data_IF_577659760499
#
_entry.id   IF_577659760499
#
_cell.length_a   1.000
_cell.length_b   1.000
_cell.length_c   1.000
_cell.angle_alpha   90.00
_cell.angle_beta   90.00
_cell.angle_gamma   90.00
#
_symmetry.space_group_name_H-M   'P 1'
#
loop_
_entity.id
_entity.type
_entity.pdbx_description
1 polymer ?
#
# COMPACT_ATOMS: atom_id res chain seq x y z
N UNK A 1 3.85 -8.03 10.02
CA UNK A 1 3.54 -7.18 11.31
C UNK A 1 4.45 -5.89 11.60
N UNK A 2 4.04 -5.38 12.07
CA UNK A 2 4.98 -3.88 13.25
C UNK A 2 4.12 -3.55 14.04
N UNK A 3 5.49 -2.63 14.96
CA UNK A 3 5.15 -1.91 16.10
C UNK A 3 6.08 -1.01 15.78
N UNK A 4 6.02 0.10 17.20
CA UNK A 4 6.78 0.91 17.50
C UNK A 4 7.41 0.96 18.11
N UNK A 5 7.11 -0.50 19.23
CA UNK A 5 7.65 -0.82 20.70
C UNK A 5 8.91 -1.10 20.38
N UNK A 6 9.50 -1.25 21.83
CA UNK A 6 11.29 -2.40 21.63
C UNK A 6 11.35 -3.49 22.52
N UNK A 7 9.86 -3.87 23.16
CA UNK A 7 9.45 -4.87 24.02
C UNK A 7 9.47 -6.50 23.39
N UNK A 8 10.34 -7.52 23.66
CA UNK A 8 10.38 -8.33 22.97
C UNK A 8 8.95 -9.17 23.23
N UNK A 9 8.16 -8.87 24.28
CA UNK A 9 6.82 -9.38 24.30
C UNK A 9 5.81 -8.79 23.21
N UNK A 10 5.87 -7.80 22.57
CA UNK A 10 5.18 -7.33 21.33
C UNK A 10 5.37 -7.63 20.20
N UNK A 11 7.38 -8.11 20.14
CA UNK A 11 7.64 -8.12 18.95
C UNK A 11 8.11 -9.39 19.14
N UNK A 12 9.08 -10.07 18.98
CA UNK A 12 9.74 -11.84 18.48
C UNK A 12 8.41 -12.58 19.57
N UNK A 13 8.16 -12.26 20.44
CA UNK A 13 7.51 -13.43 21.45
C UNK A 13 6.31 -13.22 20.45
N UNK A 14 5.94 -12.24 20.05
CA UNK A 14 4.48 -12.18 19.06
C UNK A 14 4.54 -13.35 17.70
N UNK A 15 5.61 -12.57 17.30
CA UNK A 15 5.96 -13.53 15.78
C UNK A 15 6.23 -15.25 16.08
N UNK A 16 6.90 -15.48 17.27
CA UNK A 16 7.42 -16.97 17.97
C UNK A 16 5.76 -17.75 18.13
N UNK A 17 5.27 -16.78 18.92
CA UNK A 17 3.49 -17.50 19.12
C UNK A 17 3.00 -17.59 17.34
N UNK A 18 2.97 -16.66 16.63
CA UNK A 18 2.25 -16.89 15.31
C UNK A 18 2.46 -18.10 14.38
N UNK A 19 3.65 -18.01 14.65
CA UNK A 19 4.94 -19.00 13.68
C UNK A 19 4.27 -20.80 14.30
N UNK A 20 3.77 -20.93 15.54
CA UNK A 20 3.66 -21.79 16.55
C UNK A 20 1.71 -22.19 16.02
N UNK A 21 1.26 -20.96 16.21
CA UNK A 21 -0.34 -21.39 15.72
C UNK A 21 -0.93 -21.54 14.47
N UNK A 22 0.57 -21.22 13.65
CA UNK A 22 -0.21 -21.14 12.28
C UNK A 22 1.27 -21.74 11.39
N UNK A 23 0.88 -22.93 11.15
CA UNK A 23 2.40 -23.56 10.67
C UNK A 23 2.45 -23.37 9.06
N UNK A 24 1.40 -22.48 8.61
CA UNK A 24 1.22 -22.32 6.89
C UNK A 24 2.12 -20.80 6.79
N UNK A 25 2.40 -20.30 8.04
CA UNK A 25 3.23 -19.06 8.22
C UNK A 25 4.66 -18.88 7.97
N UNK A 26 5.92 -18.24 7.31
CA UNK A 26 6.80 -18.30 7.16
C UNK A 26 7.23 -16.93 7.27
N UNK A 27 8.77 -16.57 7.70
CA UNK A 27 9.04 -15.37 7.58
C UNK A 27 10.15 -15.21 6.40
N UNK A 28 9.75 -13.75 5.90
CA UNK A 28 10.70 -13.65 4.39
C UNK A 28 11.80 -12.74 5.16
N UNK A 29 13.11 -12.75 4.47
CA UNK A 29 14.05 -11.74 4.48
C UNK A 29 13.80 -10.84 3.95
N UNK A 30 13.58 -9.14 4.57
CA UNK A 30 13.64 -7.85 3.92
C UNK A 30 14.61 -7.44 3.40
N UNK A 31 14.79 -6.52 2.29
CA UNK A 31 16.04 -5.90 2.16
C UNK A 31 16.56 -5.73 3.28
N UNK A 32 18.06 -5.05 3.33
CA UNK A 32 18.97 -4.85 4.02
C UNK A 32 19.02 -3.09 4.28
N UNK A 33 18.66 -2.22 4.75
CA UNK A 33 18.98 -1.27 5.01
C UNK A 33 20.27 -0.18 5.68
N UNK A 34 21.07 0.58 5.32
CA UNK A 34 21.65 0.84 6.67
C UNK A 34 20.78 1.49 8.11
N UNK A 35 21.15 0.81 8.87
CA UNK A 35 20.55 1.14 10.35
C UNK A 35 20.11 0.07 10.83
N UNK A 36 19.56 -0.65 10.17
CA UNK A 36 18.67 -2.05 10.17
C UNK A 36 19.18 -2.69 11.10
N UNK A 37 19.15 -3.25 12.15
CA UNK A 37 19.34 -4.79 13.02
C UNK A 37 18.44 -5.43 12.63
N UNK A 38 19.17 -7.12 13.19
CA UNK A 38 18.30 -8.24 12.88
C UNK A 38 17.38 -8.59 14.06
N UNK A 39 16.18 -9.20 13.93
CA UNK A 39 15.21 -9.64 14.85
C UNK A 39 16.85 -10.53 16.00
N UNK A 40 15.94 -10.70 17.52
CA UNK A 40 16.77 -11.72 18.22
C UNK A 40 16.34 -12.53 18.81
N UNK A 41 16.57 -13.54 18.70
CA UNK A 41 16.15 -15.33 18.63
C UNK A 41 15.92 -15.27 20.26
N UNK A 42 16.94 -14.95 20.92
CA UNK A 42 16.49 -15.09 22.69
C UNK A 42 15.66 -14.17 22.90
N UNK A 43 15.46 -13.01 22.54
CA UNK A 43 13.91 -12.59 23.00
C UNK A 43 13.07 -13.02 22.46
N UNK A 44 12.64 -13.99 21.58
CA UNK A 44 11.61 -14.65 21.92
C UNK A 44 11.70 -16.53 21.73
N UNK A 45 11.32 -17.28 21.28
CA UNK A 45 11.37 -18.84 21.69
C UNK A 45 12.94 -19.56 21.15
N UNK A 46 13.26 -18.79 20.73
CA UNK A 46 15.27 -18.96 20.09
C UNK A 46 15.21 -19.77 18.80
N UNK A 47 13.80 -19.66 17.87
CA UNK A 47 13.47 -19.43 16.62
C UNK A 47 14.60 -18.31 15.59
N UNK A 48 15.57 -19.35 14.80
CA UNK A 48 16.18 -18.94 14.04
C UNK A 48 15.63 -18.02 13.06
N UNK A 49 14.59 -18.42 12.79
CA UNK A 49 13.91 -17.37 11.59
C UNK A 49 13.62 -16.73 12.36
N UNK A 50 13.32 -16.08 13.53
CA UNK A 50 13.14 -14.59 13.98
C UNK A 50 13.95 -13.35 13.58
N UNK A 51 15.49 -13.88 13.52
CA UNK A 51 16.53 -13.29 12.42
C UNK A 51 16.58 -12.65 11.27
N UNK A 52 14.95 -13.17 11.02
CA UNK A 52 14.74 -12.26 9.39
C UNK A 52 13.65 -11.31 9.40
N UNK A 53 13.49 -11.11 10.96
CA UNK A 53 12.61 -9.50 11.79
C UNK A 53 13.59 -8.75 11.30
N UNK A 54 13.28 -7.41 11.51
CA UNK A 54 14.45 -6.07 11.47
C UNK A 54 13.71 -5.60 12.71
N UNK A 55 14.31 -5.02 13.21
CA UNK A 55 14.68 -4.30 14.38
C UNK A 55 15.34 -2.61 13.86
N UNK A 56 14.62 -1.38 14.10
CA UNK A 56 14.89 -0.19 13.77
C UNK A 56 15.03 1.03 15.13
N UNK A 57 16.28 1.22 15.51
CA UNK A 57 16.69 1.90 16.31
C UNK A 57 17.21 3.20 15.73
N UNK A 58 16.44 4.27 17.13
CA UNK A 58 16.99 6.04 17.24
C UNK A 58 18.44 5.94 17.03
N UNK A 59 19.10 5.21 17.59
CA UNK A 59 20.78 5.42 17.96
C UNK A 59 21.32 4.88 16.49
N UNK A 60 20.79 4.04 15.74
CA UNK A 60 21.29 3.98 14.63
C UNK A 60 21.20 4.39 13.37
N UNK A 61 20.07 5.19 13.54
CA UNK A 61 19.41 6.08 12.20
C UNK A 61 18.23 6.95 12.43
N UNK A 62 18.08 7.93 12.25
CA UNK A 62 17.46 8.73 12.21
C UNK A 62 15.82 8.47 12.09
N UNK A 63 14.95 8.67 13.01
CA UNK A 63 13.55 8.39 13.08
C UNK A 63 13.39 7.73 14.03
N UNK A 64 12.35 7.23 14.52
CA UNK A 64 11.42 6.34 15.38
C UNK A 64 12.36 4.78 15.38
N UNK A 65 11.79 4.09 16.66
CA UNK A 65 11.81 2.91 16.09
C UNK A 65 10.94 2.07 16.02
N UNK A 66 11.05 1.01 15.12
CA UNK A 66 10.61 0.26 14.34
C UNK A 66 10.70 -1.14 14.97
N UNK A 67 10.24 -2.52 14.94
CA UNK A 67 9.79 -3.77 14.81
C UNK A 67 9.08 -4.16 13.71
N UNK A 68 9.84 -5.04 12.37
CA UNK A 68 9.06 -5.37 11.26
C UNK A 68 9.24 -6.45 10.86
N UNK A 69 8.36 -7.27 10.66
CA UNK A 69 8.25 -9.08 10.38
C UNK A 69 7.40 -9.17 8.98
N UNK A 70 8.03 -9.90 8.07
CA UNK A 70 7.67 -9.97 6.59
C UNK A 70 6.84 -11.30 6.86
N UNK A 71 5.17 -11.59 6.66
CA UNK A 71 5.37 -13.14 6.94
C UNK A 71 4.49 -13.03 5.34
N UNK A 72 4.96 -14.76 5.32
CA UNK A 72 4.28 -14.96 4.27
C UNK A 72 3.31 -16.58 3.91
N UNK A 73 1.98 -16.84 3.82
CA UNK A 73 1.50 -17.83 4.12
C UNK A 73 1.60 -18.69 2.99
N UNK A 74 1.74 -20.15 2.88
CA UNK A 74 1.53 -21.28 2.17
C UNK A 74 0.84 -21.31 1.72
N UNK A 75 0.36 -21.73 0.60
CA UNK A 75 -1.25 -22.49 -0.26
C UNK A 75 -1.61 -21.31 -1.78
N UNK A 76 -1.85 -21.96 -2.31
CA UNK A 76 -2.52 -21.52 -3.87
C UNK A 76 -3.44 -20.06 -3.21
N UNK A 77 -3.36 -18.96 -3.84
CA UNK A 77 -4.04 -18.16 -3.81
C UNK A 77 -5.49 -18.54 -4.15
N UNK A 78 -6.82 -18.49 -3.33
CA UNK A 78 -7.66 -18.79 -3.60
C UNK A 78 -8.54 -18.73 -4.89
N UNK A 79 -9.54 -19.26 -5.50
CA UNK A 79 -9.85 -18.87 -6.80
C UNK A 79 -10.31 -17.26 -6.90
N UNK A 80 -9.08 -16.79 -8.14
CA UNK A 80 -9.65 -15.08 -8.37
C UNK A 80 -10.60 -15.04 -8.52
N UNK A 81 -11.04 -14.21 -7.28
CA UNK A 81 -12.22 -13.05 -7.48
C UNK A 81 -12.03 -12.54 -8.69
N UNK A 82 -13.18 -12.23 -9.12
CA UNK A 82 -13.16 -11.91 -10.75
C UNK A 82 -12.60 -10.48 -10.89
N UNK A 83 -12.37 -10.23 -12.37
CA UNK A 83 -11.44 -8.93 -12.98
C UNK A 83 -12.73 -7.95 -11.50
N UNK A 84 -12.10 -6.32 -11.18
CA UNK A 84 -12.94 -5.79 -10.49
C UNK A 84 -13.86 -4.44 -12.06
N UNK A 85 -14.93 -5.07 -11.89
CA UNK A 85 -15.54 -3.66 -13.02
C UNK A 85 -16.81 -2.82 -12.09
N UNK A 86 -16.50 -1.72 -12.71
CA UNK A 86 -17.90 -0.71 -11.94
C UNK A 86 -18.83 -0.71 -12.76
N UNK A 87 -20.17 -0.10 -12.33
CA UNK A 87 -20.67 0.69 -13.32
C UNK A 87 -20.60 1.65 -14.49
N UNK A 88 -20.63 1.57 -15.57
CA UNK A 88 -20.30 2.18 -16.52
C UNK A 88 -20.17 3.50 -15.91
N UNK A 89 -18.86 4.49 -15.98
CA UNK A 89 -18.98 6.12 -15.49
C UNK A 89 -19.83 6.93 -16.17
N UNK A 90 -20.40 7.80 -15.63
CA UNK A 90 -20.88 8.93 -16.57
C UNK A 90 -20.18 9.68 -17.05
N UNK A 91 -20.74 10.24 -18.33
CA UNK A 91 -20.00 10.48 -19.53
C UNK A 91 -19.45 12.34 -19.26
N UNK A 92 -20.30 12.75 -18.35
CA UNK A 92 -19.23 13.54 -18.05
C UNK A 92 -18.65 13.88 -16.72
N UNK A 93 -18.68 12.98 -15.42
CA UNK A 93 -17.61 12.73 -14.97
C UNK A 93 -16.24 12.13 -15.42
N UNK A 94 -16.38 11.26 -17.05
CA UNK A 94 -15.33 10.95 -17.53
C UNK A 94 -14.82 11.87 -18.19
N UNK A 95 -15.21 13.08 -18.47
CA UNK A 95 -14.92 14.18 -19.13
C UNK A 95 -13.98 14.96 -18.45
N UNK A 96 -14.40 15.24 -16.83
CA UNK A 96 -13.55 15.85 -16.18
C UNK A 96 -12.36 15.38 -15.69
N UNK A 97 -12.65 13.78 -15.94
CA UNK A 97 -11.04 13.92 -15.75
C UNK A 97 -10.22 13.58 -16.19
N UNK A 98 -10.62 13.22 -17.31
CA UNK A 98 -9.98 13.59 -19.05
C UNK A 98 -9.22 14.74 -19.01
N UNK A 99 -10.06 15.97 -18.66
CA UNK A 99 -9.56 17.01 -18.60
C UNK A 99 -8.34 17.15 -17.56
N UNK A 100 -8.31 16.81 -16.76
CA UNK A 100 -7.13 16.91 -15.65
C UNK A 100 -6.12 15.62 -16.32
N UNK A 101 -6.82 14.77 -16.57
CA UNK A 101 -5.11 13.94 -17.10
C UNK A 101 -4.56 14.08 -17.87
N UNK A 102 -5.20 15.10 -18.69
CA UNK A 102 -4.62 15.37 -20.41
C UNK A 102 -4.07 16.83 -19.69
N UNK A 103 -4.04 17.67 -18.72
CA UNK A 103 -3.11 18.92 -17.85
C UNK A 103 -2.54 18.19 -17.57
N UNK A 104 -2.19 17.24 -16.80
CA UNK A 104 -1.12 16.66 -16.43
C UNK A 104 0.02 15.68 -17.12
N UNK A 105 -0.62 15.38 -18.37
CA UNK A 105 0.20 15.13 -19.36
C UNK A 105 0.24 13.33 -18.58
N UNK A 106 -0.81 12.88 -18.25
CA UNK A 106 -0.95 11.30 -17.76
C UNK A 106 -0.52 10.57 -18.57
N UNK A 107 0.26 9.32 -18.69
CA UNK A 107 0.93 8.24 -19.39
C UNK A 107 -0.02 6.87 -18.60
N UNK A 108 0.97 6.93 -17.58
CA UNK A 108 0.25 5.41 -17.40
C UNK A 108 0.09 5.95 -15.57
N UNK A 109 -0.72 4.73 -14.67
CA UNK A 109 -0.67 4.89 -13.49
C UNK A 109 -0.52 3.31 -12.96
N UNK A 110 0.77 3.38 -11.89
CA UNK A 110 1.20 2.37 -11.56
C UNK A 110 1.89 1.20 -12.93
N UNK A 111 2.45 2.05 -13.38
CA UNK A 111 3.20 1.29 -14.97
C UNK A 111 1.99 1.15 -15.98
N UNK A 112 0.90 0.85 -15.76
CA UNK A 112 -0.14 0.69 -16.36
C UNK A 112 -0.91 1.90 -17.00
N UNK A 113 -1.48 1.32 -18.05
CA UNK A 113 -2.51 2.38 -18.74
C UNK A 113 -3.70 2.30 -18.05
N UNK A 114 -4.42 3.74 -17.65
CA UNK A 114 -5.31 3.96 -17.04
C UNK A 114 -6.86 2.83 -17.51
N UNK A 115 -7.16 2.06 -16.34
CA UNK A 115 -8.05 1.60 -17.17
C UNK A 115 -9.66 2.26 -16.50
N UNK A 116 -10.44 2.79 -16.92
CA UNK A 116 -11.47 3.09 -17.00
C UNK A 116 -12.68 2.43 -16.01
N UNK A 117 -12.67 1.26 -16.63
CA UNK A 117 -13.84 0.17 -15.81
C UNK A 117 -13.27 0.01 -14.13
N UNK A 118 -11.92 0.54 -13.96
CA UNK A 118 -12.06 0.22 -12.59
C UNK A 118 -12.31 1.73 -11.76
N UNK A 119 -12.65 3.05 -12.38
CA UNK A 119 -12.86 3.54 -11.59
C UNK A 119 -14.59 3.47 -10.94
N UNK A 120 -14.40 3.50 -9.58
CA UNK A 120 -15.81 3.67 -8.99
C UNK A 120 -15.97 5.34 -8.43
N UNK A 121 -17.31 5.43 -8.21
CA UNK A 121 -18.01 6.85 -7.92
C UNK A 121 -18.56 6.44 -6.75
N UNK A 122 -18.33 6.61 -5.11
CA UNK A 122 -19.25 6.78 -3.96
C UNK A 122 -19.59 7.94 -3.57
N UNK A 123 -20.44 8.71 -3.85
CA UNK A 123 -21.24 9.99 -3.55
C UNK A 123 -20.58 10.97 -4.29
N UNK A 124 -19.50 11.57 -3.67
CA UNK A 124 -18.99 12.73 -4.49
C UNK A 124 -17.28 12.33 -4.45
N UNK A 125 -16.69 10.95 -3.99
CA UNK A 125 -15.71 10.45 -4.34
C UNK A 125 -15.06 9.52 -5.17
N UNK A 126 -13.77 9.39 -5.74
CA UNK A 126 -13.89 8.59 -7.01
C UNK A 126 -12.77 7.58 -6.54
N UNK A 127 -12.35 6.62 -6.72
CA UNK A 127 -11.72 5.71 -6.36
C UNK A 127 -11.52 5.00 -7.55
N UNK A 128 -9.93 4.47 -7.51
CA UNK A 128 -9.68 3.32 -8.59
C UNK A 128 -9.18 1.88 -8.20
N UNK A 129 -10.39 1.19 -8.47
CA UNK A 129 -10.41 -0.32 -8.24
C UNK A 129 -8.67 -1.38 -8.40
N UNK A 130 -8.84 -2.33 -7.30
CA UNK A 130 -7.60 -3.08 -7.86
C UNK A 130 -8.41 -3.44 -8.64
N UNK A 131 -6.70 -4.38 -9.75
CA UNK A 131 -7.21 -5.11 -10.88
C UNK A 131 -8.07 -6.35 -10.39
N UNK A 132 -7.88 -6.94 -9.66
CA UNK A 132 -8.59 -7.90 -8.86
C UNK A 132 -9.33 -7.69 -7.61
N UNK A 133 -10.57 -8.26 -8.12
CA UNK A 133 -11.94 -7.99 -7.17
C UNK A 133 -12.22 -8.96 -6.04
N UNK A 134 -12.49 -9.21 -4.90
CA UNK A 134 -12.90 -9.81 -3.81
C UNK A 134 -14.20 -9.93 -3.96
N UNK A 135 -14.78 -10.92 -3.03
CA UNK A 135 -15.75 -11.14 -2.61
C UNK A 135 -15.96 -10.27 -1.48
N UNK A 136 -16.76 -8.88 -1.32
CA UNK A 136 -17.11 -8.29 -0.14
C UNK A 136 -18.05 -8.32 0.70
N UNK A 137 -19.02 -9.61 0.61
CA UNK A 137 -20.53 -9.52 0.78
C UNK A 137 -20.34 -9.99 2.85
N UNK A 138 -20.82 -9.23 3.34
CA UNK A 138 -20.95 -9.32 4.63
C UNK A 138 -20.22 -8.60 5.53
N UNK A 139 -18.70 -7.77 4.80
CA UNK A 139 -17.72 -7.39 5.10
C UNK A 139 -18.06 -6.12 4.95
N UNK A 140 -17.45 -5.23 5.99
CA UNK A 140 -17.64 -3.74 6.20
C UNK A 140 -16.08 -3.60 5.65
N UNK A 141 -15.90 -2.33 4.94
CA UNK A 141 -14.78 -1.44 4.52
C UNK A 141 -14.70 -0.36 4.45
N UNK A 142 -13.66 0.04 4.94
CA UNK A 142 -13.68 1.62 4.74
C UNK A 142 -13.40 2.05 3.63
N UNK A 143 -12.38 2.04 2.99
CA UNK A 143 -11.93 2.58 1.54
C UNK A 143 -11.95 0.27 0.24
N UNK A 144 -11.76 0.86 -0.36
CA UNK A 144 -11.34 0.10 -1.57
C UNK A 144 -11.02 0.38 -2.59
N UNK A 145 -9.66 0.27 -2.99
CA UNK A 145 -8.76 1.59 -3.85
C UNK A 145 -7.79 2.71 -3.53
N UNK A 146 -7.45 2.81 -4.87
CA UNK A 146 -6.67 4.23 -4.37
C UNK A 146 -7.88 5.66 -4.66
N UNK A 147 -7.73 6.12 -3.78
CA UNK A 147 -8.28 7.43 -4.04
C UNK A 147 -8.35 8.49 -4.52
N UNK A 148 -8.93 8.80 -5.39
CA UNK A 148 -8.31 9.54 -6.78
C UNK A 148 -8.78 11.16 -6.56
N UNK A 149 -9.79 11.50 -6.06
CA UNK A 149 -10.39 12.87 -5.97
C UNK A 149 -11.48 12.89 -5.80
N UNK A 150 -11.85 14.30 -5.71
CA UNK A 150 -13.64 14.37 -5.51
C UNK A 150 -14.09 15.19 -7.02
N UNK A 151 -15.17 14.71 -6.85
CA UNK A 151 -15.99 15.40 -8.03
C UNK A 151 -16.76 16.72 -7.32
N UNK A 152 -16.57 17.87 -8.07
CA UNK A 152 -17.30 18.93 -7.61
C UNK A 152 -18.29 19.58 -8.79
N UNK A 153 -18.64 20.56 -8.51
CA UNK A 153 -19.62 21.17 -9.13
C UNK A 153 -18.90 21.71 -11.16
N UNK A 154 -19.12 20.87 -11.72
CA UNK A 154 -18.24 20.74 -13.25
C UNK A 154 -17.12 20.54 -12.73
N UNK A 155 -16.38 20.02 -12.11
CA UNK A 155 -15.19 19.69 -12.40
C UNK A 155 -14.55 18.36 -11.61
N UNK A 156 -13.40 18.09 -11.35
CA UNK A 156 -12.11 17.03 -10.73
C UNK A 156 -11.58 17.34 -9.90
N UNK A 157 -11.33 17.28 -8.64
CA UNK A 157 -10.48 17.70 -7.80
C UNK A 157 -9.56 16.46 -7.24
N UNK A 158 -8.56 16.69 -7.64
CA UNK A 158 -7.38 15.51 -7.44
C UNK A 158 -7.07 15.35 -6.36
N UNK A 159 -6.86 14.07 -5.12
CA UNK A 159 -6.56 14.11 -3.91
C UNK A 159 -4.77 13.54 -3.79
N UNK A 160 -4.39 14.12 -2.97
CA UNK A 160 -2.75 13.97 -2.91
C UNK A 160 -2.64 12.26 -2.81
N UNK A 161 -3.51 11.34 -2.56
CA UNK A 161 -3.17 10.06 -2.58
C UNK A 161 -2.96 9.82 -4.08
N UNK A 162 -3.61 10.27 -4.86
CA UNK A 162 -3.66 10.07 -6.18
C UNK A 162 -1.77 10.71 -6.96
N UNK A 163 -1.25 11.66 -5.99
CA UNK A 163 -0.18 12.51 -6.58
C UNK A 163 1.06 11.24 -6.16
N UNK A 164 0.82 11.00 -4.93
CA UNK A 164 1.68 9.99 -4.36
C UNK A 164 1.91 7.98 -4.97
N UNK A 165 0.62 7.98 -5.91
CA UNK A 165 0.44 6.88 -6.37
C UNK A 165 1.73 6.90 -7.70
N UNK A 166 1.59 8.54 -8.26
CA UNK A 166 2.55 8.32 -9.67
C UNK A 166 4.13 8.21 -9.44
N UNK A 167 4.61 7.19 -10.18
CA UNK A 167 6.15 6.96 -10.04
C UNK A 167 6.79 7.89 -11.12
N UNK A 168 8.08 8.31 -11.27
CA UNK A 168 8.40 8.96 -11.80
C UNK A 168 8.38 8.48 -13.21
N UNK A 169 8.27 9.82 -13.70
CA UNK A 169 7.36 9.85 -15.86
C UNK A 169 6.35 9.40 -16.28
N UNK A 170 5.31 8.22 -14.95
CA UNK A 170 3.94 8.52 -15.11
C UNK A 170 3.04 9.42 -15.63
N UNK A 171 3.47 10.25 -15.52
CA UNK A 171 3.00 12.22 -15.85
C UNK A 171 3.95 13.14 -15.98
N UNK A 172 3.53 14.19 -17.16
CA UNK A 172 4.85 15.65 -17.42
C UNK A 172 4.22 16.82 -16.76
N UNK A 173 3.62 16.93 -16.27
CA UNK A 173 3.29 18.03 -15.29
C UNK A 173 4.31 17.79 -13.88
N UNK A 174 5.50 17.78 -13.97
CA UNK A 174 6.16 17.64 -12.52
C UNK A 174 7.29 18.56 -12.51
N UNK A 175 7.22 19.08 -11.27
CA UNK A 175 7.99 20.24 -10.53
C UNK A 175 9.43 19.70 -9.92
N UNK A 176 10.14 19.73 -9.73
CA UNK A 176 11.15 19.01 -8.95
C UNK A 176 12.14 20.21 -8.34
N UNK A 177 11.85 20.17 -7.08
CA UNK A 177 12.38 20.88 -6.44
C UNK A 177 13.49 20.55 -5.47
N UNK A 178 14.72 21.46 -5.06
CA UNK A 178 16.03 21.30 -4.60
C UNK A 178 15.47 21.04 -3.21
N UNK A 179 16.14 20.85 -1.85
CA UNK A 179 16.10 20.94 -0.42
C UNK A 179 16.32 22.54 -0.38
N UNK A 180 17.00 23.50 -1.16
CA UNK A 180 17.10 24.82 -1.04
C UNK A 180 16.18 25.81 -1.94
N UNK A 181 15.22 25.10 -2.62
CA UNK A 181 14.00 25.95 -2.59
C UNK A 181 12.83 26.35 -1.91
N UNK A 182 12.86 27.77 -1.85
CA UNK A 182 11.34 28.04 -1.29
C UNK A 182 10.26 27.26 -0.79
#
# INVERSE_FOLDING_TARGET
YSTCTFAPCEDEQIISWLLRERPELSLISMEDYEGFSTGNPEWGDGNPQLKKCVRIFPHKMQGEGHFLALLQKEGTAGPSAGTSKTSRLAADIRKYMEEFFREIGLKTLDGQEFDWNRVEVRADKVYYLPSVSYNFRGLTFIRNGLYLGDLKKNRFEPAQPLALAFRKNEAEAVISLSVDDP
#
